data_IF_984327556424
#
_entry.id   IF_984327556424
#
_cell.length_a   1.000
_cell.length_b   1.000
_cell.length_c   1.000
_cell.angle_alpha   90.00
_cell.angle_beta   90.00
_cell.angle_gamma   90.00
#
_symmetry.space_group_name_H-M   'P 1'
#
loop_
_entity.id
_entity.type
_entity.pdbx_description
1 polymer ?
#
# COMPACT_ATOMS: atom_id res chain seq x y z
N UNK A 1 -26.62 -14.15 5.95
CA UNK A 1 -25.29 -13.84 5.46
C UNK A 1 -26.13 -14.36 3.93
N UNK A 2 -26.73 -14.00 2.88
CA UNK A 2 -26.60 -14.75 2.03
C UNK A 2 -25.31 -14.34 0.91
N UNK A 3 -25.07 -15.81 0.50
CA UNK A 3 -23.58 -16.45 -0.03
C UNK A 3 -24.84 -16.35 -1.30
N UNK A 4 -24.38 -15.72 -2.65
CA UNK A 4 -24.65 -16.26 -3.80
C UNK A 4 -25.25 -15.51 -4.85
N UNK A 5 -26.34 -15.21 -4.36
CA UNK A 5 -27.26 -13.41 -4.63
C UNK A 5 -26.70 -12.18 -4.60
N UNK A 6 -25.84 -12.37 -3.70
CA UNK A 6 -24.78 -11.00 -3.30
C UNK A 6 -24.02 -10.28 -3.88
N UNK A 7 -23.37 -11.17 -4.93
CA UNK A 7 -22.16 -10.74 -5.62
C UNK A 7 -23.07 -9.68 -7.24
N UNK A 8 -24.05 -10.14 -7.66
CA UNK A 8 -24.71 -9.58 -8.06
C UNK A 8 -25.54 -8.30 -7.70
N UNK A 9 -25.92 -8.00 -6.45
CA UNK A 9 -26.76 -6.83 -5.91
C UNK A 9 -25.05 -6.11 -5.32
N UNK A 10 -23.91 -7.08 -4.91
CA UNK A 10 -23.01 -5.71 -4.68
C UNK A 10 -22.65 -4.95 -5.57
N UNK A 11 -22.72 -5.86 -6.91
CA UNK A 11 -22.19 -4.94 -8.49
C UNK A 11 -22.92 -3.76 -8.88
N UNK A 12 -24.18 -3.91 -8.57
CA UNK A 12 -25.16 -3.18 -8.89
C UNK A 12 -24.92 -1.61 -7.57
N UNK A 13 -24.63 -2.39 -6.97
CA UNK A 13 -24.71 -1.77 -5.17
C UNK A 13 -23.39 -0.52 -5.12
N UNK A 14 -22.08 -1.49 -5.87
CA UNK A 14 -21.03 -0.74 -5.80
C UNK A 14 -20.81 0.67 -6.80
N UNK A 15 -21.80 0.32 -8.46
CA UNK A 15 -21.83 1.27 -9.20
C UNK A 15 -22.87 2.39 -8.48
N UNK A 16 -24.15 1.90 -8.27
CA UNK A 16 -24.59 3.24 -6.92
C UNK A 16 -23.86 4.22 -6.54
N UNK A 17 -23.21 3.54 -5.89
CA UNK A 17 -22.59 4.32 -4.88
C UNK A 17 -21.06 5.06 -5.62
N UNK A 18 -20.85 4.49 -6.67
CA UNK A 18 -19.81 5.37 -7.09
C UNK A 18 -20.36 6.29 -7.79
N UNK A 19 -21.89 6.52 -8.02
CA UNK A 19 -22.27 7.36 -8.95
C UNK A 19 -22.90 8.43 -8.06
N UNK A 20 -23.18 8.22 -7.10
CA UNK A 20 -23.36 9.10 -5.62
C UNK A 20 -21.85 9.41 -5.21
N UNK A 21 -20.82 8.90 -5.06
CA UNK A 21 -19.77 9.69 -4.92
C UNK A 21 -19.35 10.54 -5.74
N UNK A 22 -19.54 10.25 -7.08
CA UNK A 22 -19.20 11.06 -8.34
C UNK A 22 -20.10 12.51 -7.84
N UNK A 23 -21.61 12.27 -7.64
CA UNK A 23 -22.25 13.34 -7.49
C UNK A 23 -21.68 14.33 -6.35
N UNK A 24 -21.15 13.74 -4.99
CA UNK A 24 -20.89 14.44 -4.43
C UNK A 24 -19.41 14.66 -3.72
N UNK A 25 -18.62 14.82 -4.80
CA UNK A 25 -17.13 15.31 -5.40
C UNK A 25 -16.14 14.78 -4.32
N UNK A 26 -16.63 13.28 -4.09
CA UNK A 26 -15.74 12.42 -3.20
C UNK A 26 -15.01 11.06 -3.88
N UNK A 27 -13.86 11.25 -3.20
CA UNK A 27 -13.15 9.82 -4.38
C UNK A 27 -13.49 8.81 -3.64
N UNK A 28 -13.34 7.35 -4.33
CA UNK A 28 -13.81 6.08 -3.76
C UNK A 28 -12.45 5.32 -3.69
N UNK A 29 -12.19 5.08 -2.57
CA UNK A 29 -10.81 4.33 -2.03
C UNK A 29 -11.24 2.99 -2.10
N UNK A 30 -10.51 1.99 -2.79
CA UNK A 30 -11.10 0.38 -3.45
C UNK A 30 -10.24 -0.32 -3.03
N UNK A 31 -9.89 -1.33 -1.87
CA UNK A 31 -9.44 -2.48 -1.89
C UNK A 31 -9.71 -3.73 -3.01
N UNK A 32 -8.83 -3.84 -3.82
CA UNK A 32 -9.28 -4.70 -4.70
C UNK A 32 -8.99 -6.02 -4.42
N UNK A 33 -10.11 -6.77 -4.20
CA UNK A 33 -10.28 -8.39 -3.90
C UNK A 33 -10.97 -9.08 -4.30
N UNK A 34 -11.24 -10.29 -5.20
CA UNK A 34 -12.17 -11.13 -5.14
C UNK A 34 -12.43 -12.30 -4.44
N UNK A 35 -12.75 -12.20 -3.06
CA UNK A 35 -12.73 -12.95 -2.16
C UNK A 35 -13.38 -14.42 -2.22
N UNK A 36 -14.06 -14.49 -3.25
CA UNK A 36 -14.67 -15.70 -3.72
C UNK A 36 -13.30 -16.35 -4.67
N UNK A 37 -12.22 -15.58 -5.11
CA UNK A 37 -10.95 -16.36 -5.94
C UNK A 37 -9.84 -16.88 -4.58
N UNK A 38 -9.74 -16.42 -3.33
CA UNK A 38 -8.99 -16.15 -2.45
C UNK A 38 -8.94 -17.88 -2.07
N UNK A 39 -10.17 -18.79 -1.87
CA UNK A 39 -10.37 -20.50 -1.49
C UNK A 39 -8.97 -20.15 0.04
N UNK A 40 -8.79 -19.45 0.88
CA UNK A 40 -7.92 -19.50 2.40
C UNK A 40 -6.76 -19.31 1.96
N UNK A 41 -6.47 -18.86 0.89
CA UNK A 41 -5.08 -18.47 0.70
C UNK A 41 -4.55 -17.29 1.60
N UNK A 42 -2.96 -17.82 1.79
CA UNK A 42 -2.76 -17.05 2.80
C UNK A 42 -1.41 -16.08 2.55
N UNK A 43 -0.77 -16.51 0.89
CA UNK A 43 0.41 -15.88 0.84
C UNK A 43 0.42 -16.20 -1.04
N UNK A 44 1.34 -15.50 -1.57
CA UNK A 44 1.54 -15.54 -3.01
C UNK A 44 1.16 -17.08 -3.68
N UNK A 45 0.44 -17.55 -4.60
CA UNK A 45 0.10 -18.33 -5.38
C UNK A 45 1.38 -18.96 -6.07
N UNK A 46 2.86 -19.65 -5.70
CA UNK A 46 3.68 -20.02 -6.24
C UNK A 46 4.77 -21.55 -6.01
N UNK A 47 5.55 -21.51 -5.99
CA UNK A 47 6.26 -22.69 -6.31
C UNK A 47 7.23 -22.57 -4.63
N UNK A 48 6.71 -21.34 -3.87
CA UNK A 48 6.98 -21.35 -2.11
C UNK A 48 6.27 -21.35 -1.40
N UNK A 49 4.61 -21.15 -1.84
CA UNK A 49 3.04 -21.87 -1.25
C UNK A 49 3.69 -23.17 -0.89
N UNK A 50 3.86 -23.71 -2.32
CA UNK A 50 3.69 -25.42 -1.88
C UNK A 50 4.68 -26.03 -1.30
N UNK A 51 6.34 -25.43 -1.16
CA UNK A 51 7.23 -25.61 -0.53
C UNK A 51 6.67 -25.89 1.04
N UNK A 52 6.15 -24.42 1.60
CA UNK A 52 5.59 -24.37 2.75
C UNK A 52 4.45 -24.91 3.09
N UNK A 53 3.61 -25.43 1.65
CA UNK A 53 1.94 -26.23 2.51
C UNK A 53 0.93 -25.59 2.49
N UNK A 54 0.97 -24.21 2.53
CA UNK A 54 0.50 -23.05 2.37
C UNK A 54 -0.45 -22.66 1.65
N UNK A 55 -1.80 -22.59 1.18
CA UNK A 55 -2.64 -22.12 0.14
C UNK A 55 -1.99 -20.63 -0.35
N UNK A 56 -2.16 -20.55 -2.24
CA UNK A 56 -1.43 -19.93 -2.70
C UNK A 56 -2.85 -18.77 -2.44
N UNK A 57 -2.84 -17.40 -3.10
CA UNK A 57 -3.39 -16.24 -3.52
C UNK A 57 -2.46 -15.78 -4.95
N UNK A 58 -3.67 -16.04 -5.83
CA UNK A 58 -2.92 -15.60 -7.28
C UNK A 58 -3.53 -14.13 -7.68
N UNK A 59 -2.43 -13.60 -8.81
CA UNK A 59 -3.03 -12.43 -8.71
C UNK A 59 -4.44 -11.69 -9.15
N UNK A 60 -4.83 -12.27 -10.28
CA UNK A 60 -5.96 -12.58 -10.58
C UNK A 60 -6.97 -12.13 -9.57
N UNK A 61 -6.72 -12.42 -8.39
CA UNK A 61 -7.62 -12.01 -7.07
C UNK A 61 -7.79 -10.54 -6.77
N UNK A 62 -6.87 -9.83 -7.19
CA UNK A 62 -6.72 -8.09 -7.63
C UNK A 62 -7.32 -8.03 -8.84
N UNK A 63 -6.20 -8.46 -9.90
CA UNK A 63 -6.09 -7.94 -10.97
C UNK A 63 -8.32 -8.13 -11.67
N UNK A 64 -8.31 -8.63 -11.20
CA UNK A 64 -10.32 -8.48 -11.99
C UNK A 64 -10.93 -8.00 -11.51
N UNK A 65 -10.54 -7.00 -9.74
CA UNK A 65 -11.03 -6.12 -9.27
C UNK A 65 -10.60 -4.76 -9.60
N UNK A 66 -9.56 -4.75 -9.86
CA UNK A 66 -8.87 -3.62 -10.52
C UNK A 66 -9.35 -3.22 -12.11
N UNK A 67 -9.31 -3.66 -13.02
CA UNK A 67 -9.88 -4.30 -14.03
C UNK A 67 -11.42 -3.67 -13.92
N UNK A 68 -12.35 -4.30 -13.52
CA UNK A 68 -14.01 -4.07 -12.94
C UNK A 68 -13.95 -2.38 -12.57
N UNK A 69 -13.24 -2.38 -11.77
CA UNK A 69 -13.45 -0.83 -10.70
C UNK A 69 -12.67 0.56 -11.42
N UNK A 70 -11.86 0.38 -12.28
CA UNK A 70 -11.39 1.24 -13.56
C UNK A 70 -12.54 1.01 -14.77
N UNK A 71 -13.09 0.47 -14.85
CA UNK A 71 -14.64 0.14 -15.96
C UNK A 71 -15.37 1.10 -15.24
N UNK A 72 -15.68 0.61 -14.43
CA UNK A 72 -16.87 1.81 -13.66
C UNK A 72 -16.52 2.83 -13.12
N UNK A 73 -15.49 3.32 -13.18
CA UNK A 73 -14.81 4.86 -13.26
C UNK A 73 -15.01 5.72 -14.45
N UNK A 74 -15.01 4.45 -15.27
CA UNK A 74 -14.78 5.30 -16.82
C UNK A 74 -16.27 5.58 -17.09
N UNK A 75 -17.39 4.41 -16.86
CA UNK A 75 -18.19 4.94 -16.73
C UNK A 75 -19.05 5.75 -16.11
N UNK A 76 -18.73 6.12 -14.84
CA UNK A 76 -19.32 6.94 -13.59
C UNK A 76 -18.52 8.21 -13.77
N UNK A 77 -17.82 8.49 -14.02
CA UNK A 77 -16.43 9.51 -14.19
C UNK A 77 -16.40 10.08 -12.80
N UNK A 78 -16.25 8.67 -11.52
CA UNK A 78 -15.81 8.98 -10.05
C UNK A 78 -14.33 9.07 -10.32
N UNK A 79 -13.86 10.04 -8.81
CA UNK A 79 -12.59 9.89 -8.93
C UNK A 79 -11.90 8.08 -8.10
N UNK A 80 -11.55 8.01 -8.58
CA UNK A 80 -10.77 6.09 -7.79
C UNK A 80 -9.01 6.39 -7.53
N UNK A 81 -9.38 5.65 -6.60
CA UNK A 81 -7.90 5.21 -5.88
C UNK A 81 -8.30 3.90 -5.28
N UNK A 82 -6.91 3.38 -6.20
CA UNK A 82 -6.53 2.12 -6.11
C UNK A 82 -5.62 1.32 -4.68
N UNK A 83 -5.96 0.92 -3.74
CA UNK A 83 -5.34 0.69 -2.48
C UNK A 83 -4.50 -0.37 -2.81
N UNK A 84 -3.42 0.15 -1.78
CA UNK A 84 -1.93 -0.86 -2.13
C UNK A 84 -2.04 -2.37 -3.07
N UNK A 85 -2.01 -1.93 -4.62
CA UNK A 85 -1.85 -2.60 -5.33
C UNK A 85 -0.25 -3.33 -4.95
N UNK A 86 -0.74 -4.59 -5.87
CA UNK A 86 0.66 -5.64 -5.76
C UNK A 86 1.27 -6.13 -6.60
N UNK A 87 0.56 -6.28 -8.22
CA UNK A 87 0.49 -6.72 -9.01
C UNK A 87 1.05 -5.83 -10.64
N UNK A 88 1.42 -6.53 -11.46
CA UNK A 88 2.04 -5.70 -12.56
C UNK A 88 1.50 -5.71 -13.74
N UNK A 89 0.48 -6.64 -13.23
CA UNK A 89 -0.93 -6.36 -14.31
C UNK A 89 -2.02 -5.07 -13.95
N UNK A 90 -2.13 -4.91 -12.37
CA UNK A 90 -2.81 -3.60 -12.39
C UNK A 90 -2.24 -2.31 -11.97
N UNK A 91 -0.62 -2.48 -12.20
CA UNK A 91 0.33 -1.28 -13.20
C UNK A 91 -0.53 -1.08 -14.06
N UNK A 92 -0.33 -2.25 -15.01
CA UNK A 92 -0.27 -1.85 -16.68
C UNK A 92 -2.08 -0.99 -16.78
N UNK A 93 -2.80 -2.10 -16.04
CA UNK A 93 -4.49 -1.21 -15.76
C UNK A 93 -4.01 0.14 -15.55
N UNK A 94 -3.68 0.59 -14.31
CA UNK A 94 -3.58 1.84 -13.91
C UNK A 94 -2.94 3.08 -15.65
N UNK A 95 -1.75 2.34 -16.10
CA UNK A 95 -1.02 3.57 -16.76
C UNK A 95 -2.28 3.38 -17.95
N UNK A 96 -3.05 2.25 -18.37
CA UNK A 96 -3.40 2.44 -19.42
C UNK A 96 -4.82 3.48 -19.14
N UNK A 97 -5.44 3.31 -17.93
CA UNK A 97 -6.53 4.12 -17.52
C UNK A 97 -6.02 5.88 -17.79
N UNK A 98 -5.00 6.30 -16.90
CA UNK A 98 -3.83 7.47 -17.21
C UNK A 98 -3.78 7.55 -18.82
N UNK A 99 -3.25 7.33 -19.22
CA UNK A 99 -3.70 7.66 -20.82
C UNK A 99 -4.55 7.78 -21.38
N UNK A 100 -6.24 7.13 -21.24
CA UNK A 100 -7.51 7.33 -21.37
C UNK A 100 -7.74 8.93 -20.83
N UNK A 101 -6.98 9.31 -20.04
CA UNK A 101 -7.61 10.73 -19.11
C UNK A 101 -8.50 10.42 -18.29
N UNK A 102 -8.37 9.21 -17.65
CA UNK A 102 -9.54 8.45 -16.44
C UNK A 102 -8.74 9.15 -14.84
N UNK A 103 -9.84 9.73 -14.32
CA UNK A 103 -9.28 10.08 -13.12
C UNK A 103 -9.07 8.72 -11.92
N UNK A 104 -8.36 7.89 -12.47
CA UNK A 104 -7.48 6.98 -11.94
C UNK A 104 -6.34 7.18 -10.71
N UNK A 105 -6.04 7.20 -9.95
CA UNK A 105 -5.12 6.79 -8.62
C UNK A 105 -4.73 5.48 -8.41
N UNK A 106 -3.59 5.47 -8.18
CA UNK A 106 -2.80 3.80 -7.03
C UNK A 106 -1.69 4.45 -6.13
N UNK A 107 -1.71 3.16 -5.53
CA UNK A 107 -0.91 3.59 -3.99
C UNK A 107 -0.31 1.72 -4.15
N UNK A 108 1.10 2.14 -3.39
CA UNK A 108 1.80 0.75 -3.22
C UNK A 108 2.47 1.18 -2.02
N UNK A 109 2.24 0.09 -1.19
CA UNK A 109 3.07 -0.41 0.34
C UNK A 109 4.76 -0.44 0.06
N UNK A 110 5.45 -0.53 0.90
CA UNK A 110 6.73 -0.47 1.24
C UNK A 110 7.10 -1.94 0.90
N UNK A 111 6.23 -3.10 1.76
CA UNK A 111 6.54 -4.34 2.07
C UNK A 111 6.31 -4.59 0.15
N UNK A 112 5.21 -3.81 -0.91
CA UNK A 112 5.23 -4.62 -2.06
C UNK A 112 6.14 -4.35 -2.83
N UNK A 113 6.61 -3.33 -2.70
CA UNK A 113 8.49 -2.66 -3.48
C UNK A 113 9.26 -3.35 -3.16
N UNK A 114 9.71 -4.07 -2.28
CA UNK A 114 11.20 -4.12 -1.20
C UNK A 114 10.86 -5.85 -1.14
N UNK A 115 9.70 -6.33 -0.60
CA UNK A 115 10.27 -7.60 -0.52
C UNK A 115 9.44 -8.83 -1.54
N UNK A 116 9.70 -9.97 -1.86
CA UNK A 116 8.89 -10.90 -2.45
C UNK A 116 8.52 -11.82 -1.74
N UNK A 117 7.82 -12.81 -2.45
CA UNK A 117 7.00 -14.45 -1.54
C UNK A 117 8.62 -15.44 -1.56
N UNK A 118 9.85 -15.14 -1.99
CA UNK A 118 10.97 -15.90 -2.25
C UNK A 118 11.58 -15.27 -0.44
N UNK A 119 10.84 -14.52 -0.13
CA UNK A 119 11.45 -13.76 1.25
C UNK A 119 11.14 -14.88 2.79
N UNK A 120 9.94 -15.11 1.94
CA UNK A 120 9.13 -16.13 2.91
C UNK A 120 9.68 -17.05 3.41
N UNK A 121 10.94 -17.61 4.18
CA UNK A 121 11.53 -18.89 4.16
C UNK A 121 11.00 -19.84 4.80
N UNK A 122 10.31 -19.72 5.76
CA UNK A 122 9.36 -20.08 6.96
C UNK A 122 7.73 -19.76 7.08
N UNK A 123 7.03 -20.50 7.80
CA UNK A 123 5.82 -20.01 7.84
C UNK A 123 6.01 -19.51 9.03
N UNK A 124 6.32 -17.81 8.81
CA UNK A 124 6.02 -16.78 10.01
C UNK A 124 4.82 -15.93 9.67
N UNK A 125 3.64 -15.77 10.83
CA UNK A 125 2.50 -14.83 10.33
C UNK A 125 3.16 -13.51 10.24
N UNK A 126 4.58 -12.82 10.37
CA UNK A 126 4.87 -11.76 10.12
C UNK A 126 4.79 -11.27 8.46
N UNK A 127 5.13 -12.69 7.82
CA UNK A 127 5.25 -12.35 6.26
C UNK A 127 3.66 -11.99 5.74
N UNK A 128 2.58 -12.46 6.52
CA UNK A 128 1.23 -12.53 5.84
C UNK A 128 0.21 -11.06 6.49
N UNK A 129 0.54 -10.45 5.41
CA UNK A 129 -0.20 -9.20 4.31
C UNK A 129 -1.53 -9.55 3.22
N UNK A 130 -2.48 -8.74 3.66
CA UNK A 130 -3.49 -8.62 2.01
C UNK A 130 -3.44 -7.52 1.23
N UNK A 131 -2.95 -7.20 -0.45
CA UNK A 131 -2.84 -8.25 -0.79
C UNK A 131 -1.16 -9.10 -0.38
N UNK A 132 -0.95 -10.27 -0.61
CA UNK A 132 0.16 -10.82 0.06
C UNK A 132 1.54 -10.65 -1.01
N UNK A 133 2.57 -10.90 -0.33
CA UNK A 133 4.27 -10.57 -1.58
C UNK A 133 4.21 -11.47 -2.68
N UNK A 134 4.26 -10.42 -3.72
CA UNK A 134 3.98 -11.28 -4.91
C UNK A 134 5.24 -11.98 -5.44
N UNK A 135 5.78 -11.84 -6.59
CA UNK A 135 7.59 -12.35 -7.22
C UNK A 135 7.53 -10.86 -7.88
N UNK A 136 9.19 -11.33 -7.64
CA UNK A 136 10.04 -10.56 -8.76
C UNK A 136 9.77 -9.50 -9.94
N UNK A 137 8.62 -10.32 -10.40
CA UNK A 137 8.12 -9.24 -11.46
C UNK A 137 7.34 -8.22 -11.17
N UNK A 138 6.53 -8.12 -10.59
CA UNK A 138 5.46 -7.55 -9.56
C UNK A 138 6.45 -6.40 -8.30
N UNK A 139 7.57 -6.63 -7.95
CA UNK A 139 8.17 -6.13 -7.35
C UNK A 139 8.79 -5.33 -8.33
N UNK A 140 9.48 -5.50 -9.38
CA UNK A 140 9.91 -4.62 -10.33
C UNK A 140 8.89 -3.53 -11.01
N UNK A 141 7.86 -3.70 -11.67
CA UNK A 141 6.59 -3.50 -11.79
C UNK A 141 5.84 -1.78 -10.93
N UNK A 142 6.16 -2.76 -9.90
CA UNK A 142 5.38 -1.13 -8.81
C UNK A 142 6.61 -0.55 -8.75
N UNK A 143 7.84 -0.82 -9.09
CA UNK A 143 9.44 0.19 -8.37
C UNK A 143 9.42 0.74 -9.75
N UNK A 144 9.12 0.59 -11.23
CA UNK A 144 8.74 1.61 -12.73
C UNK A 144 7.68 1.61 -12.01
N UNK A 145 6.52 1.76 -12.07
CA UNK A 145 5.11 2.82 -11.93
C UNK A 145 5.75 3.85 -10.81
N UNK A 146 6.21 3.26 -9.79
CA UNK A 146 6.74 4.60 -9.07
C UNK A 146 7.49 5.70 -9.58
N UNK A 147 8.49 5.38 -10.31
CA UNK A 147 9.53 6.08 -11.20
C UNK A 147 8.93 6.81 -12.43
N UNK A 148 8.27 6.15 -12.74
CA UNK A 148 7.27 7.11 -13.95
C UNK A 148 5.88 7.34 -13.92
N UNK A 149 5.72 7.73 -12.75
CA UNK A 149 4.74 8.52 -12.15
C UNK A 149 3.18 7.22 -12.12
N UNK A 150 2.75 6.09 -13.11
CA UNK A 150 1.71 5.93 -12.96
C UNK A 150 1.26 5.36 -11.76
N UNK A 151 2.16 5.32 -10.29
CA UNK A 151 1.96 4.57 -8.78
C UNK A 151 2.19 6.27 -8.60
N UNK A 152 0.92 6.53 -8.28
CA UNK A 152 1.18 8.31 -7.20
C UNK A 152 1.20 7.99 -5.88
N UNK A 153 0.85 7.07 -5.19
CA UNK A 153 1.10 7.33 -3.87
C UNK A 153 2.21 5.90 -3.51
N UNK A 154 2.74 6.42 -1.88
CA UNK A 154 3.52 5.08 -1.10
C UNK A 154 2.73 5.28 0.03
N UNK A 155 1.91 4.45 0.30
CA UNK A 155 1.24 3.94 1.67
C UNK A 155 1.84 3.42 2.81
N UNK A 156 0.90 2.86 4.07
CA UNK A 156 1.70 1.98 4.23
C UNK A 156 1.22 0.47 5.04
N UNK A 157 -0.53 0.64 4.76
CA UNK A 157 -1.47 -0.15 4.67
C UNK A 157 -1.23 -0.95 6.68
N UNK A 158 -0.90 0.38 7.11
CA UNK A 158 -0.90 -0.04 8.81
C UNK A 158 -1.80 -0.65 9.39
N UNK A 159 -1.27 -2.33 9.91
CA UNK A 159 -2.48 -2.73 10.68
C UNK A 159 -1.45 -3.91 11.61
N UNK A 160 -1.56 -3.18 12.90
CA UNK A 160 -1.23 -3.26 13.85
C UNK A 160 -2.00 -4.75 14.47
N UNK A 161 -1.85 -5.84 14.95
CA UNK A 161 -2.13 -6.83 15.55
C UNK A 161 -0.94 -7.50 16.98
N UNK A 162 -1.75 -7.78 17.74
CA UNK A 162 -1.19 -8.58 18.96
C UNK A 162 -0.21 -9.59 18.33
N UNK A 163 0.70 -10.07 19.64
CA UNK A 163 1.81 -10.96 19.47
C UNK A 163 0.87 -12.15 19.02
N UNK A 164 -0.55 -12.35 19.86
CA UNK A 164 -1.01 -14.22 19.76
C UNK A 164 -1.60 -13.81 18.65
N UNK A 165 -2.10 -13.12 17.80
CA UNK A 165 -2.87 -13.15 16.28
C UNK A 165 -1.85 -13.51 15.45
N UNK A 166 -0.29 -12.95 15.60
CA UNK A 166 0.56 -13.06 14.50
C UNK A 166 1.25 -14.38 14.82
N UNK A 167 1.76 -14.68 16.32
CA UNK A 167 2.43 -15.48 16.24
C UNK A 167 1.79 -17.07 16.20
N UNK A 168 1.60 -17.41 15.02
CA UNK A 168 1.15 -18.73 14.46
C UNK A 168 1.56 -19.17 12.65
N UNK A 169 1.45 -19.80 12.56
CA UNK A 169 1.08 -20.39 10.88
C UNK A 169 0.58 -19.44 10.16
N UNK A 170 0.91 -18.65 9.31
CA UNK A 170 0.36 -18.05 8.26
C UNK A 170 -1.61 -18.59 8.49
N UNK A 171 -1.52 -19.60 7.98
CA UNK A 171 -2.90 -20.29 7.87
C UNK A 171 -3.50 -20.11 8.76
N UNK A 172 -3.25 -19.77 10.14
CA UNK A 172 -3.94 -18.86 11.22
C UNK A 172 -3.86 -17.49 11.55
N UNK A 173 -2.33 -16.60 11.11
CA UNK A 173 -2.43 -15.33 11.77
C UNK A 173 -3.29 -14.59 10.92
N UNK A 174 -3.36 -13.05 11.30
CA UNK A 174 -4.44 -12.26 11.32
C UNK A 174 -3.39 -11.87 9.98
N UNK A 175 -4.20 -11.00 8.92
CA UNK A 175 -3.52 -10.67 7.78
C UNK A 175 -2.76 -8.74 8.42
N UNK A 176 -1.83 -8.71 7.73
CA UNK A 176 -1.48 -7.07 7.84
C UNK A 176 -0.22 -7.56 8.55
N UNK A 177 0.33 -6.03 8.35
CA UNK A 177 1.36 -5.63 9.35
C UNK A 177 1.61 -4.30 9.75
N UNK A 178 2.98 -3.59 10.60
CA UNK A 178 3.00 -2.48 11.29
C UNK A 178 3.92 -1.98 9.51
N UNK A 179 3.53 -0.14 9.58
CA UNK A 179 4.36 0.35 8.07
C UNK A 179 4.62 1.75 9.11
N UNK A 180 3.85 2.58 9.57
CA UNK A 180 4.00 3.37 9.73
C UNK A 180 5.52 4.40 10.39
N UNK A 181 6.33 3.35 11.25
CA UNK A 181 7.52 3.78 11.96
C UNK A 181 8.62 3.69 10.51
N UNK A 182 8.30 2.97 9.67
CA UNK A 182 9.43 1.87 8.91
C UNK A 182 9.15 2.86 7.76
N UNK A 183 7.90 3.10 7.07
CA UNK A 183 7.60 3.85 5.48
C UNK A 183 8.94 4.49 4.99
N UNK A 184 9.42 5.57 6.23
CA UNK A 184 10.12 7.37 5.20
C UNK A 184 11.37 6.48 5.09
N UNK A 185 12.03 5.56 6.10
CA UNK A 185 13.26 4.97 6.08
C UNK A 185 13.73 3.93 4.92
N UNK A 186 12.32 3.06 5.15
CA UNK A 186 12.47 1.90 3.79
C UNK A 186 12.43 2.51 2.23
N UNK A 187 11.54 3.89 2.16
CA UNK A 187 11.44 4.11 0.90
C UNK A 187 12.42 4.96 0.35
N UNK A 188 13.26 5.83 1.09
CA UNK A 188 14.55 6.41 1.55
C UNK A 188 15.72 5.35 0.58
N UNK A 189 15.49 4.33 1.63
CA UNK A 189 17.13 3.65 1.28
C UNK A 189 16.96 2.69 0.34
N UNK A 190 15.20 2.07 -0.16
CA UNK A 190 15.34 1.39 -1.26
C UNK A 190 14.82 1.99 -2.88
N UNK A 191 14.29 3.17 -2.74
CA UNK A 191 13.99 3.63 -3.69
C UNK A 191 14.80 4.89 -3.88
N UNK A 192 15.28 6.09 -2.62
CA UNK A 192 15.89 7.04 -3.02
C UNK A 192 17.29 6.82 -3.13
N UNK A 193 18.02 5.98 -2.49
CA UNK A 193 19.32 5.66 -2.22
C UNK A 193 20.13 4.70 -3.31
N UNK A 194 18.91 4.33 -4.01
CA UNK A 194 19.15 3.24 -5.62
C UNK A 194 18.95 3.88 -6.47
N UNK A 195 18.44 5.35 -6.67
CA UNK A 195 18.00 6.64 -7.77
C UNK A 195 17.14 6.02 -8.80
N UNK A 196 16.11 5.46 -8.19
CA UNK A 196 14.64 5.33 -8.90
C UNK A 196 14.07 6.59 -8.52
N UNK A 197 13.80 7.19 -6.96
CA UNK A 197 12.77 8.20 -7.05
C UNK A 197 14.24 9.33 -6.75
N UNK A 198 14.09 10.68 -6.76
CA UNK A 198 14.62 12.11 -5.88
C UNK A 198 13.70 11.82 -4.81
N UNK A 199 14.64 12.67 -3.88
CA UNK A 199 14.03 13.09 -2.85
C UNK A 199 12.74 13.65 -2.82
N UNK A 200 12.60 14.41 -4.00
CA UNK A 200 11.26 14.90 -4.16
C UNK A 200 10.28 14.76 -4.30
N UNK A 201 10.25 13.88 -5.51
CA UNK A 201 9.28 12.58 -5.79
C UNK A 201 8.99 11.64 -4.45
N UNK A 202 9.16 11.31 -3.95
CA UNK A 202 9.45 10.89 -2.18
C UNK A 202 8.74 11.54 -1.97
N UNK A 203 8.88 12.75 -1.49
CA UNK A 203 7.39 13.91 -0.92
C UNK A 203 6.62 14.05 -1.30
N UNK A 204 6.81 14.22 -3.15
CA UNK A 204 5.33 13.97 -3.54
C UNK A 204 4.70 12.87 -3.35
N UNK A 205 5.13 11.66 -3.60
CA UNK A 205 4.79 10.63 -2.90
C UNK A 205 3.79 10.24 -1.70
N UNK A 206 4.11 10.47 -0.92
CA UNK A 206 4.19 10.25 0.65
C UNK A 206 3.53 11.68 1.37
N UNK A 207 3.33 12.56 0.67
CA UNK A 207 2.58 13.90 1.11
C UNK A 207 1.93 14.72 0.03
N UNK A 208 2.35 15.26 -1.23
CA UNK A 208 1.37 15.85 -1.49
C UNK A 208 0.72 15.22 -2.46
N UNK A 209 1.02 14.22 -3.01
CA UNK A 209 -0.31 13.29 -3.77
C UNK A 209 -1.44 12.70 -2.95
N UNK A 210 -1.26 12.61 -1.98
CA UNK A 210 -2.17 12.48 -0.72
C UNK A 210 -2.93 13.05 -0.92
N UNK A 211 -2.42 14.15 -0.44
CA UNK A 211 -3.17 15.41 0.23
C UNK A 211 -4.32 15.92 -1.28
N UNK A 212 -3.46 15.90 -2.38
CA UNK A 212 -4.35 16.52 -3.35
C UNK A 212 -5.63 15.19 -3.61
N UNK A 213 -5.18 13.52 -3.61
CA UNK A 213 -6.42 12.93 -3.57
C UNK A 213 -7.57 13.06 -2.64
N UNK A 214 -6.68 13.17 -1.39
CA UNK A 214 -8.23 13.51 -0.14
C UNK A 214 -8.54 14.35 -0.64
N UNK A 215 -8.03 15.81 -0.99
CA UNK A 215 -8.83 17.58 -1.45
C UNK A 215 -8.78 18.18 -0.03
N UNK A 216 -7.17 17.61 0.50
CA UNK A 216 -6.75 18.54 1.81
C UNK A 216 -5.98 19.88 0.75
N UNK A 217 -6.82 21.06 0.49
CA UNK A 217 -6.11 22.03 0.30
C UNK A 217 -4.93 22.57 0.73
N UNK A 218 -4.95 22.63 2.01
CA UNK A 218 -4.41 23.47 3.13
C UNK A 218 -3.18 22.38 3.08
N UNK A 219 -2.62 21.29 2.94
CA UNK A 219 -1.44 20.19 2.93
C UNK A 219 -1.31 20.11 2.06
N UNK A 220 0.16 19.29 2.36
CA UNK A 220 0.86 18.43 1.67
C UNK A 220 2.28 19.39 0.92
N UNK A 221 2.14 20.44 1.10
CA UNK A 221 3.09 21.43 0.64
C UNK A 221 3.68 22.33 1.37
N UNK A 222 5.11 22.90 1.83
CA UNK A 222 5.62 23.95 2.68
C UNK A 222 5.75 24.91 1.61
N UNK A 223 4.46 25.51 1.69
CA UNK A 223 3.70 27.02 1.38
C UNK A 223 2.98 28.18 2.21
N UNK A 224 3.15 29.58 2.23
CA UNK A 224 2.44 30.45 2.86
C UNK A 224 1.00 30.11 2.93
N UNK A 225 0.40 30.27 3.73
CA UNK A 225 -1.00 30.04 4.35
C UNK A 225 -1.26 28.62 4.44
N UNK A 226 -0.37 27.52 4.22
CA UNK A 226 -0.43 26.12 4.24
C UNK A 226 -0.41 26.32 6.25
N UNK A 227 -0.86 24.92 6.17
CA UNK A 227 -1.13 24.07 7.53
C UNK A 227 0.48 23.86 8.01
N UNK A 228 1.01 23.94 9.01
CA UNK A 228 2.25 23.85 9.42
C UNK A 228 2.03 22.12 10.44
N UNK A 229 2.01 21.28 9.10
CA UNK A 229 1.85 19.83 9.49
C UNK A 229 3.23 19.93 8.37
N UNK A 230 4.65 19.17 9.15
CA UNK A 230 5.90 18.99 8.47
C UNK A 230 6.58 17.85 9.32
N UNK A 231 7.40 17.32 8.49
CA UNK A 231 8.93 16.17 8.96
C UNK A 231 10.07 17.03 8.56
N UNK A 232 11.19 16.54 9.79
CA UNK A 232 12.47 16.82 9.27
C UNK A 232 12.98 15.77 9.21
N UNK A 233 13.41 15.51 8.28
CA UNK A 233 13.65 14.58 7.81
C UNK A 233 15.60 14.11 7.45
N UNK A 234 16.35 13.55 8.30
CA UNK A 234 17.93 13.27 8.75
C UNK A 234 18.28 12.18 7.20
N UNK A 235 18.94 12.82 6.22
CA UNK A 235 19.00 10.89 5.20
C UNK A 235 20.11 10.50 5.31
N UNK A 236 20.96 11.20 6.44
CA UNK A 236 22.47 10.33 6.65
C UNK A 236 22.40 9.20 7.81
N UNK A 237 21.69 9.45 8.68
CA UNK A 237 21.96 8.13 9.75
C UNK A 237 21.54 6.63 9.26
N UNK A 238 22.08 5.93 9.44
CA UNK A 238 22.02 4.77 9.76
C UNK A 238 21.98 3.15 10.30
N UNK A 239 20.80 2.82 10.48
CA UNK A 239 20.05 1.58 12.04
C UNK A 239 19.73 0.59 11.22
N UNK A 240 19.74 -0.23 12.25
CA UNK A 240 18.88 -1.70 11.84
C UNK A 240 17.22 -1.29 12.39
N UNK A 241 16.17 -1.67 12.30
CA UNK A 241 15.04 -1.82 12.30
C UNK A 241 15.29 -2.51 13.89
N UNK A 242 14.53 -1.75 14.74
CA UNK A 242 14.03 -2.92 16.15
C UNK A 242 13.14 -2.74 16.44
N UNK A 243 11.81 -3.72 16.15
CA UNK A 243 10.45 -3.96 16.68
C UNK A 243 10.24 -3.19 17.88
N UNK A 244 10.69 -3.81 18.62
CA UNK A 244 11.04 -3.60 20.23
C UNK A 244 10.62 -2.10 20.50
N UNK A 245 11.40 -1.05 19.98
CA UNK A 245 11.70 0.62 20.16
C UNK A 245 10.17 0.79 19.71
N UNK A 246 9.50 0.75 18.62
CA UNK A 246 8.03 0.82 17.98
C UNK A 246 6.85 1.65 18.70
N UNK A 247 6.61 2.53 18.98
CA UNK A 247 5.91 3.23 19.54
C UNK A 247 4.21 2.86 19.51
N UNK A 248 4.14 2.06 18.31
CA UNK A 248 2.90 0.99 17.76
C UNK A 248 2.60 -0.02 19.18
N UNK A 249 1.34 -0.17 19.12
CA UNK A 249 1.36 -1.88 20.21
C UNK A 249 1.53 -3.24 19.62
N UNK A 250 1.04 -2.79 18.23
CA UNK A 250 1.54 -4.05 17.79
C UNK A 250 2.98 -4.30 16.95
N UNK A 251 3.89 -4.97 16.91
CA UNK A 251 4.99 -5.18 16.66
C UNK A 251 5.23 -6.45 15.50
N UNK A 252 4.16 -6.57 14.78
CA UNK A 252 4.35 -7.62 13.60
C UNK A 252 4.85 -6.85 12.52
N UNK A 253 6.07 -7.12 12.46
CA UNK A 253 6.34 -6.88 10.78
C UNK A 253 7.88 -7.82 10.69
N UNK A 254 8.11 -7.74 9.04
CA UNK A 254 8.88 -8.76 8.29
C UNK A 254 10.52 -7.82 8.42
N UNK A 255 10.11 -6.93 8.88
CA UNK A 255 11.51 -5.49 8.91
C UNK A 255 12.28 -5.87 9.93
N UNK A 256 12.10 -6.23 10.74
CA UNK A 256 13.12 -6.52 12.64
C UNK A 256 14.24 -6.62 12.07
N UNK A 257 15.60 -6.02 12.43
CA UNK A 257 16.83 -6.65 11.60
C UNK A 257 17.34 -6.22 11.01
N UNK A 258 16.31 -5.25 9.76
CA UNK A 258 16.73 -5.08 8.43
C UNK A 258 17.39 -3.40 8.51
N UNK A 259 18.59 -3.38 7.93
CA UNK A 259 19.25 -1.88 7.87
C UNK A 259 18.81 -0.99 6.99
N UNK A 260 18.56 0.03 7.45
CA UNK A 260 18.25 0.97 6.85
C UNK A 260 18.25 2.76 6.67
N UNK A 261 18.71 3.52 5.88
CA UNK A 261 19.28 4.71 6.28
C UNK A 261 18.11 6.22 5.84
N UNK A 262 18.49 7.08 7.06
CA UNK A 262 16.93 8.25 6.94
C UNK A 262 16.13 8.06 8.08
N UNK A 263 16.12 9.27 8.89
CA UNK A 263 15.26 9.08 9.73
C UNK A 263 14.56 10.38 10.52
N UNK A 264 13.58 9.95 11.00
CA UNK A 264 12.71 11.58 10.88
C UNK A 264 13.13 12.33 12.48
N UNK A 265 13.61 13.29 12.31
CA UNK A 265 14.05 13.91 13.56
C UNK A 265 12.82 14.90 14.30
N UNK A 266 12.09 15.26 13.24
CA UNK A 266 10.95 16.59 13.99
C UNK A 266 9.39 15.95 13.72
N UNK A 267 8.37 15.81 14.16
CA UNK A 267 7.54 16.03 13.66
C UNK A 267 6.41 16.96 13.72
N UNK A 268 6.34 17.75 13.47
CA UNK A 268 5.03 19.03 13.53
C UNK A 268 3.74 18.92 13.37
N UNK A 269 2.80 18.82 13.79
CA UNK A 269 1.42 19.24 13.69
C UNK A 269 0.89 20.83 14.53
N UNK A 270 0.35 21.42 13.15
CA UNK A 270 -0.32 22.76 13.12
C UNK A 270 0.82 23.93 14.20
N UNK A 271 1.86 23.72 13.33
CA UNK A 271 3.46 24.18 13.99
C UNK A 271 3.86 23.81 15.02
N UNK A 272 3.34 22.86 15.94
CA UNK A 272 3.57 22.24 17.16
C UNK A 272 4.37 20.50 17.34
N UNK A 273 6.03 21.20 17.53
CA UNK A 273 6.31 19.66 17.71
C UNK A 273 5.48 18.92 18.37
N UNK A 274 5.50 17.56 17.72
CA UNK A 274 4.85 16.07 18.58
C UNK A 274 5.65 15.12 18.54
N UNK A 275 6.83 15.34 17.66
CA UNK A 275 7.61 14.24 18.12
C UNK A 275 8.96 14.80 17.28
N UNK A 276 10.35 14.31 18.76
CA UNK A 276 11.53 14.87 18.40
C UNK A 276 12.26 13.78 18.55
N UNK A 277 13.62 13.25 18.29
CA UNK A 277 14.59 12.30 18.50
C UNK A 277 15.59 12.80 17.88
#
# INVERSE_FOLDING_TARGET
>A
RSRGLGDVYKRQLYCKAMKIAKEKGISVFAHCEDITMVEGGVMNADENAVRLGLKGITNSVEDVIVARDILLAKETGVRLHLCHCSTADSVEMIRLAKEEGLPVTGEVCPHHFILTADDILEDDGNYKMNPPLRGKKDVEALRQGLADGTMDVISTDHAPHSEEEKNRSMAKAAFGIVGLETSAALTYTELVKTGILSVMQMAEKMSYNPAQILGLSDKGAVAEGKTADLVIFDPNPTYTIDKNTFVSKGKNTPFHGRTVTGEVRFTLVDGKVVYEK
#
